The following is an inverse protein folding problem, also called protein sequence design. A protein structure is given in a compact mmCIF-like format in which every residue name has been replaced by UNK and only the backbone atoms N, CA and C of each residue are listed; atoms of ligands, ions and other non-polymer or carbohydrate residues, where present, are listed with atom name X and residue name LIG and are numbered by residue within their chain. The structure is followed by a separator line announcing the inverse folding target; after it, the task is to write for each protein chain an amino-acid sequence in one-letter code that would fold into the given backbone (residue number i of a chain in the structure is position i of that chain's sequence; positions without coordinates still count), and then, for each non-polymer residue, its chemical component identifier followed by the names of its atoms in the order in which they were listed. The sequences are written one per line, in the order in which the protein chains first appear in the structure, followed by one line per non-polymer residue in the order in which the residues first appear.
data_IF_591356651242
#
_entry.id   IF_591356651242
#
_cell.length_a   1.000
_cell.length_b   1.000
_cell.length_c   1.000
_cell.angle_alpha   90.00
_cell.angle_beta   90.00
_cell.angle_gamma   90.00
#
_symmetry.space_group_name_H-M   'P 1'
#
loop_
_entity.id
_entity.type
_entity.pdbx_description
1 polymer ?
#
# COMPACT_ATOMS: atom_id res chain seq x y z
N UNK A 1 -2.23 12.23 49.75
CA UNK A 1 -2.85 12.53 48.94
C UNK A 1 -2.11 11.74 47.44
N UNK A 2 -2.06 10.54 47.56
CA UNK A 2 -1.29 9.92 46.26
C UNK A 2 -1.64 9.76 45.35
N UNK A 3 -1.84 10.75 44.09
CA UNK A 3 -2.75 10.74 42.85
C UNK A 3 -1.45 9.70 41.94
N UNK A 4 -1.31 8.26 42.06
CA UNK A 4 -0.70 7.58 41.50
C UNK A 4 -0.89 7.63 39.97
N UNK A 5 -0.42 8.06 39.32
CA UNK A 5 -0.07 7.99 37.87
C UNK A 5 0.46 6.50 37.84
N UNK A 6 0.00 5.37 37.75
CA UNK A 6 0.61 4.26 37.49
C UNK A 6 -0.42 3.44 37.12
N UNK A 7 -0.61 2.94 36.00
CA UNK A 7 -0.58 1.31 35.44
C UNK A 7 -2.93 2.12 34.27
N UNK A 8 -2.04 2.92 33.58
CA UNK A 8 -2.93 2.56 32.30
C UNK A 8 -2.82 1.61 31.58
N UNK A 9 -3.06 0.75 32.15
CA UNK A 9 -3.25 -0.74 31.02
C UNK A 9 -4.48 -0.54 30.15
N UNK A 10 -4.61 -0.16 29.30
CA UNK A 10 -5.91 -0.07 28.41
C UNK A 10 -5.99 -1.57 28.76
N UNK A 11 -7.07 -2.19 28.73
CA UNK A 11 -7.81 -3.32 28.84
C UNK A 11 -8.24 -3.36 26.85
N UNK A 12 -6.94 -4.62 26.25
CA UNK A 12 -7.76 -4.66 25.16
C UNK A 12 -8.87 -4.74 24.76
N UNK A 13 -9.52 -4.34 23.99
CA UNK A 13 -11.06 -4.67 24.03
C UNK A 13 -11.27 -5.40 22.21
N UNK A 14 -12.06 -6.04 21.67
CA UNK A 14 -12.17 -6.47 20.77
C UNK A 14 -12.60 -5.17 19.91
N UNK A 15 -12.82 -4.20 19.91
CA UNK A 15 -13.25 -3.07 19.14
C UNK A 15 -11.86 -2.09 18.91
N UNK A 16 -10.85 -2.75 19.79
CA UNK A 16 -9.54 -1.79 19.66
C UNK A 16 -8.92 -2.63 18.64
N UNK A 17 -9.42 -3.72 18.87
CA UNK A 17 -8.69 -4.75 17.80
C UNK A 17 -9.31 -4.79 16.15
N UNK A 18 -10.60 -4.56 16.22
CA UNK A 18 -11.41 -4.07 14.92
C UNK A 18 -10.34 -2.44 14.34
N UNK A 19 -10.38 -1.92 15.29
CA UNK A 19 -9.87 -0.51 14.76
C UNK A 19 -8.78 -0.02 14.14
N UNK A 20 -7.57 -1.68 14.75
CA UNK A 20 -6.35 -1.46 14.21
C UNK A 20 -5.91 -2.73 13.52
N UNK A 21 -7.33 -3.12 12.51
CA UNK A 21 -7.09 -4.84 11.90
C UNK A 21 -7.00 -3.72 9.89
N UNK A 22 -6.31 -4.60 9.27
CA UNK A 22 -5.97 -4.17 8.37
C UNK A 22 -6.99 -4.67 7.39
N UNK A 23 -8.25 -4.38 6.58
CA UNK A 23 -8.77 -4.78 6.22
C UNK A 23 -8.43 -5.63 4.76
N UNK A 24 -7.58 -5.69 4.70
CA UNK A 24 -7.36 -6.94 3.77
C UNK A 24 -6.71 -8.28 4.13
N UNK A 25 -5.86 -8.10 5.04
CA UNK A 25 -5.83 -9.41 5.64
C UNK A 25 -6.35 -9.56 6.90
N UNK A 26 -7.20 -9.05 7.57
CA UNK A 26 -7.77 -9.05 8.66
C UNK A 26 -7.20 -9.29 9.95
N UNK A 27 -5.85 -8.54 9.91
CA UNK A 27 -4.79 -8.75 11.28
C UNK A 27 -4.59 -7.74 11.47
N UNK A 28 -4.03 -7.35 12.93
CA UNK A 28 -3.38 -5.82 13.37
C UNK A 28 -2.30 -5.39 12.43
N UNK A 29 -2.53 -4.09 12.00
CA UNK A 29 -1.46 -3.44 10.60
C UNK A 29 -0.41 -3.60 11.06
N UNK A 30 0.41 -3.77 10.02
CA UNK A 30 1.97 -4.24 9.67
C UNK A 30 2.60 -3.29 8.89
N UNK A 31 3.70 -2.37 9.34
CA UNK A 31 3.90 -1.27 8.69
C UNK A 31 2.98 -0.31 7.87
N UNK A 32 2.14 -0.27 8.52
CA UNK A 32 0.60 0.51 8.34
C UNK A 32 1.21 1.49 6.70
N UNK A 33 0.53 2.19 5.81
CA UNK A 33 0.55 3.05 4.57
C UNK A 33 -0.50 3.39 4.35
N UNK A 34 -1.13 4.37 5.02
CA UNK A 34 -2.36 5.65 4.45
C UNK A 34 -2.28 6.43 3.00
N UNK A 35 -3.48 6.21 2.19
CA UNK A 35 -3.94 6.72 1.06
C UNK A 35 -4.15 8.31 1.15
N UNK A 36 -4.05 8.58 0.06
CA UNK A 36 -4.51 10.26 0.14
C UNK A 36 -6.03 10.31 0.46
N UNK A 37 -7.03 9.29 0.19
CA UNK A 37 -8.24 9.54 0.45
C UNK A 37 -8.14 9.20 2.30
N UNK A 38 -7.11 8.75 2.94
CA UNK A 38 -7.37 8.67 4.47
C UNK A 38 -7.44 7.29 4.82
N UNK A 39 -7.40 6.57 3.95
CA UNK A 39 -7.40 4.52 4.16
C UNK A 39 -6.41 3.94 4.41
N UNK A 40 -5.96 3.21 5.37
CA UNK A 40 -4.89 2.41 5.37
C UNK A 40 -4.81 1.25 5.52
N UNK A 41 -3.43 0.49 5.15
CA UNK A 41 -3.68 -0.74 5.00
C UNK A 41 -2.34 -1.32 5.01
N UNK A 42 -1.91 -2.58 5.65
CA UNK A 42 -0.24 -3.09 5.60
C UNK A 42 0.75 -3.07 4.27
N UNK A 43 1.59 -2.41 4.72
CA UNK A 43 2.12 -2.50 3.12
C UNK A 43 2.35 -3.34 1.94
N UNK A 44 2.71 -4.82 2.74
CA UNK A 44 2.47 -5.64 1.71
C UNK A 44 1.54 -5.88 1.02
N UNK A 45 0.01 -5.50 1.89
CA UNK A 45 -1.28 -5.50 1.16
C UNK A 45 -1.54 -4.62 0.52
N UNK A 46 -1.05 -3.13 0.61
CA UNK A 46 -1.48 -2.24 -0.73
C UNK A 46 -0.34 -2.46 -2.06
N UNK A 47 0.67 -2.91 -1.47
CA UNK A 47 1.56 -3.20 -2.68
C UNK A 47 0.92 -4.44 -3.48
N UNK A 48 0.40 -6.06 -3.05
CA UNK A 48 -0.33 -6.36 -3.54
C UNK A 48 -1.40 -6.28 -4.35
N UNK A 49 -2.30 -4.96 -3.62
CA UNK A 49 -3.68 -4.52 -3.74
C UNK A 49 -3.27 -3.57 -5.22
N UNK A 50 -2.38 -2.95 -5.27
CA UNK A 50 -1.69 -1.90 -6.71
C UNK A 50 -1.19 -2.78 -8.00
N UNK A 51 -0.56 -3.86 -7.15
CA UNK A 51 -0.20 -4.55 -8.81
C UNK A 51 -1.18 -5.24 -9.29
N UNK A 52 -2.03 -5.67 -8.66
CA UNK A 52 -3.00 -6.67 -9.17
C UNK A 52 -4.47 -5.66 -9.51
N UNK A 53 -4.56 -4.87 -9.24
CA UNK A 53 -5.79 -4.40 -9.35
C UNK A 53 -5.67 -2.93 -9.86
N UNK A 54 -4.26 -2.26 -9.73
CA UNK A 54 -4.31 -0.64 -10.40
C UNK A 54 -4.06 0.37 -9.13
N UNK A 55 -3.98 1.41 -9.38
CA UNK A 55 -3.49 2.26 -8.28
C UNK A 55 -4.56 3.36 -8.02
N UNK A 56 -5.67 2.08 -6.71
CA UNK A 56 -6.80 2.83 -6.73
C UNK A 56 -6.80 2.18 -5.36
N UNK A 57 -7.51 3.16 -4.57
CA UNK A 57 -8.35 2.52 -2.93
C UNK A 57 -9.22 1.06 -2.89
N UNK A 58 -8.57 0.04 -2.26
CA UNK A 58 -8.85 -1.04 -2.14
C UNK A 58 -10.17 -1.16 -1.54
N UNK A 59 -10.53 0.05 -0.49
CA UNK A 59 -11.62 0.64 0.01
C UNK A 59 -12.52 0.84 -0.97
N UNK A 60 -12.43 2.97 -0.58
CA UNK A 60 -13.29 3.58 -1.45
C UNK A 60 -12.77 3.59 -2.88
N UNK A 61 -12.30 3.15 -3.79
CA UNK A 61 -11.94 3.20 -5.26
C UNK A 61 -11.30 4.43 -5.64
N UNK A 62 -10.96 5.47 -4.72
CA UNK A 62 -10.34 7.01 -5.05
C UNK A 62 -9.23 5.85 -5.77
N UNK A 63 -8.35 7.53 -6.94
CA UNK A 63 -6.99 7.10 -7.04
C UNK A 63 -6.08 7.60 -6.08
N UNK A 64 -5.07 7.22 -6.32
CA UNK A 64 -3.98 7.00 -4.89
C UNK A 64 -2.84 7.73 -6.16
N UNK A 65 -2.91 9.26 -5.69
CA UNK A 65 -2.47 9.94 -6.18
C UNK A 65 -0.68 10.42 -5.61
N UNK A 66 -0.37 9.59 -4.79
CA UNK A 66 1.11 9.57 -3.84
C UNK A 66 2.09 8.87 -4.93
N UNK A 67 3.25 10.15 -4.80
CA UNK A 67 4.30 9.65 -5.69
C UNK A 67 5.04 7.97 -5.39
N UNK A 68 5.17 8.17 -3.43
CA UNK A 68 5.52 6.84 -2.41
C UNK A 68 3.81 6.08 -2.63
N UNK A 69 3.22 5.75 -3.10
CA UNK A 69 2.16 5.11 -1.99
C UNK A 69 2.22 4.02 -1.01
N UNK A 70 3.69 3.60 -0.93
CA UNK A 70 4.40 2.93 0.31
C UNK A 70 4.79 3.15 1.12
N UNK A 71 4.68 4.67 1.36
CA UNK A 71 5.19 5.18 2.68
C UNK A 71 4.79 5.34 4.16
N UNK A 72 5.21 4.66 4.49
CA UNK A 72 4.85 4.06 6.11
C UNK A 72 4.26 5.13 6.90
N UNK A 73 3.38 4.95 7.59
CA UNK A 73 2.76 5.87 8.43
C UNK A 73 3.19 6.05 9.91
N UNK A 74 4.13 6.44 10.17
CA UNK A 74 5.03 6.65 11.50
C UNK A 74 4.32 6.29 12.48
N UNK A 75 3.15 7.26 12.65
CA UNK A 75 2.77 7.72 13.87
C UNK A 75 1.49 6.59 14.28
N UNK A 76 0.26 5.95 13.11
CA UNK A 76 0.14 4.77 13.17
C UNK A 76 0.46 3.42 13.47
N UNK A 77 1.96 3.44 12.77
CA UNK A 77 3.01 2.40 13.31
C UNK A 77 3.63 2.09 14.60
N UNK A 78 3.97 3.28 15.00
CA UNK A 78 4.19 3.36 16.24
C UNK A 78 3.21 3.13 17.51
N UNK A 79 2.03 3.78 17.30
CA UNK A 79 1.00 3.35 17.91
C UNK A 79 0.38 1.38 17.99
N UNK A 80 0.42 1.09 16.85
CA UNK A 80 0.61 -0.44 16.77
C UNK A 80 1.57 -1.20 17.41
N UNK A 81 2.24 -0.34 17.31
CA UNK A 81 3.88 -1.34 18.27
C UNK A 81 3.43 -1.20 19.53
N UNK A 82 3.05 -0.08 20.20
CA UNK A 82 2.64 0.25 21.79
C UNK A 82 1.62 -0.58 21.84
N UNK A 83 0.64 -0.45 21.24
CA UNK A 83 -0.96 -1.21 22.03
C UNK A 83 -0.61 -2.34 21.54
N UNK A 84 0.21 -3.14 20.46
CA UNK A 84 -0.15 -4.39 20.34
C UNK A 84 1.25 -5.17 19.84
N UNK A 85 2.17 -5.40 20.48
CA UNK A 85 3.73 -5.82 20.48
C UNK A 85 3.85 -6.73 20.30
N UNK A 86 2.82 -8.01 20.95
CA UNK A 86 2.98 -9.48 20.46
C UNK A 86 2.97 -9.66 19.38
N UNK A 87 1.52 -9.09 18.20
CA UNK A 87 1.14 -9.46 17.04
C UNK A 87 2.33 -8.77 16.14
N UNK A 88 2.69 -7.51 16.57
CA UNK A 88 3.63 -7.15 15.76
C UNK A 88 5.35 -7.88 15.94
N UNK A 89 5.33 -9.14 16.87
CA UNK A 89 6.42 -9.49 17.14
C UNK A 89 6.46 -10.95 16.37
N UNK A 90 5.13 -11.73 16.25
CA UNK A 90 4.93 -12.70 15.45
C UNK A 90 4.71 -12.53 14.16
N UNK A 91 4.91 -11.51 13.65
CA UNK A 91 4.56 -10.77 12.36
C UNK A 91 5.84 -11.06 11.52
N UNK A 92 6.47 -10.00 12.58
CA UNK A 92 8.34 -10.17 12.38
C UNK A 92 8.90 -11.22 12.38
N UNK A 93 8.49 -12.66 13.23
CA UNK A 93 8.76 -13.65 12.84
C UNK A 93 8.44 -14.82 11.84
N UNK A 94 7.58 -14.27 11.19
CA UNK A 94 6.76 -14.77 10.09
C UNK A 94 7.37 -14.51 9.02
N UNK A 95 7.98 -12.80 8.49
CA UNK A 95 8.17 -12.21 7.94
C UNK A 95 9.66 -12.41 7.60
N UNK A 96 10.56 -13.14 8.77
CA UNK A 96 12.20 -13.47 9.00
C UNK A 96 12.25 -14.56 8.52
N UNK A 97 11.08 -15.49 8.85
CA UNK A 97 11.00 -16.68 7.95
C UNK A 97 10.60 -16.69 6.66
N UNK A 98 9.80 -16.10 6.25
CA UNK A 98 9.84 -15.67 4.55
C UNK A 98 10.41 -15.51 3.43
N UNK A 99 11.32 -14.74 4.60
CA UNK A 99 12.77 -14.11 3.77
C UNK A 99 13.86 -15.60 3.84
N UNK A 100 14.00 -16.22 4.49
CA UNK A 100 14.94 -17.29 4.73
C UNK A 100 14.46 -18.43 3.94
N UNK A 101 13.64 -18.47 3.74
CA UNK A 101 12.65 -19.68 2.93
C UNK A 101 12.59 -19.41 1.19
N UNK A 102 13.17 -17.88 1.07
CA UNK A 102 13.50 -17.82 -0.31
C UNK A 102 12.07 -17.23 -0.82
N UNK A 103 10.39 -17.20 -0.37
CA UNK A 103 8.90 -17.02 -0.44
C UNK A 103 9.34 -15.27 0.01
N UNK A 104 9.52 -15.00 -1.06
CA UNK A 104 9.68 -13.34 -2.05
C UNK A 104 8.43 -13.39 -2.70
N UNK A 105 6.84 -13.07 -2.28
CA UNK A 105 6.32 -12.07 -2.98
C UNK A 105 6.72 -11.13 -3.22
N UNK A 106 7.09 -11.55 -4.22
CA UNK A 106 7.79 -9.91 -4.83
C UNK A 106 6.58 -8.88 -5.48
N UNK A 107 6.25 -7.30 -4.67
CA UNK A 107 5.67 -6.84 -5.68
C UNK A 107 6.75 -6.63 -6.80
N UNK A 108 6.15 -6.78 -8.02
CA UNK A 108 6.13 -6.78 -9.56
C UNK A 108 7.71 -5.99 -9.76
N UNK A 109 8.43 -6.56 -10.84
CA UNK A 109 9.36 -6.03 -11.82
C UNK A 109 8.44 -4.75 -12.03
N UNK A 110 8.64 -3.78 -11.38
CA UNK A 110 8.02 -2.29 -12.09
C UNK A 110 8.57 -2.69 -13.38
N UNK A 111 7.41 -2.66 -14.30
CA UNK A 111 7.27 -2.81 -15.64
C UNK A 111 7.90 -1.53 -16.35
N UNK A 112 9.64 -1.91 -16.68
CA UNK A 112 10.43 -0.99 -16.97
C UNK A 112 9.72 0.89 -17.50
N UNK A 113 10.16 1.63 -17.61
CA UNK A 113 9.83 2.69 -17.89
C UNK A 113 9.58 2.74 -19.73
N UNK A 114 10.36 1.60 -20.33
CA UNK A 114 10.12 1.58 -21.49
C UNK A 114 9.09 0.51 -22.34
N UNK A 115 8.18 0.05 -20.75
CA UNK A 115 6.74 -0.60 -21.39
C UNK A 115 5.43 0.68 -21.43
N UNK A 116 5.59 1.69 -20.51
CA UNK A 116 4.80 2.58 -21.36
C UNK A 116 5.57 3.25 -22.65
N UNK A 117 6.51 3.24 -22.51
CA UNK A 117 7.03 4.03 -24.03
C UNK A 117 6.76 2.94 -25.06
N UNK A 118 6.78 1.56 -25.07
CA UNK A 118 6.25 0.45 -25.76
C UNK A 118 4.76 0.85 -25.84
N UNK A 119 3.90 0.87 -25.50
CA UNK A 119 2.56 0.75 -25.10
C UNK A 119 1.98 2.26 -25.84
N UNK A 120 2.76 3.55 -25.67
CA UNK A 120 2.30 4.97 -26.45
C UNK A 120 3.28 4.59 -27.84
N UNK A 121 4.30 3.80 -28.59
CA UNK A 121 4.60 3.67 -29.65
C UNK A 121 3.59 2.72 -30.34
N UNK A 122 3.32 1.66 -29.50
CA UNK A 122 2.16 0.96 -30.00
C UNK A 122 1.38 1.50 -30.90
N UNK A 123 0.70 2.20 -30.11
CA UNK A 123 -0.86 3.13 -29.98
C UNK A 123 -0.62 3.70 -31.49
N UNK A 124 0.83 4.47 -31.41
CA UNK A 124 1.39 5.80 -32.16
C UNK A 124 1.75 4.60 -33.98
N UNK A 125 1.92 3.81 -34.01
CA UNK A 125 2.20 2.75 -35.16
C UNK A 125 1.28 2.52 -35.52
N UNK A 126 0.02 2.20 -34.37
CA UNK A 126 -1.12 1.70 -35.09
C UNK A 126 -1.84 2.70 -35.91
N UNK A 127 -1.64 4.13 -34.96
CA UNK A 127 -2.50 5.44 -35.44
C UNK A 127 -1.91 5.70 -37.27
N UNK A 128 -0.85 5.59 -37.25
CA UNK A 128 -0.02 5.49 -38.66
C UNK A 128 -0.16 4.51 -39.51
N UNK A 129 -0.88 3.40 -39.07
CA UNK A 129 -0.92 2.29 -39.72
C UNK A 129 -2.30 2.23 -40.33
N UNK A 130 -2.81 3.48 -39.37
CA UNK A 130 -4.39 3.17 -39.94
C UNK A 130 -4.41 4.71 -40.13
N UNK A 131 -3.75 5.63 -40.94
CA UNK A 131 -3.97 6.45 -41.54
C UNK A 131 -4.70 7.31 -41.10
N UNK A 132 -4.68 8.00 -39.74
CA UNK A 132 -5.21 8.61 -39.22
C UNK A 132 -4.44 9.71 -38.48
N UNK A 133 -4.19 10.77 -39.15
CA UNK A 133 -2.98 12.05 -39.32
C UNK A 133 -3.01 13.18 -38.41
N UNK A 134 -4.23 12.75 -37.59
CA UNK A 134 -4.82 14.11 -36.63
C UNK A 134 -4.27 14.10 -35.27
N UNK A 135 -4.07 12.77 -34.83
CA UNK A 135 -3.51 12.28 -33.62
C UNK A 135 -1.93 12.80 -32.62
N UNK A 136 -1.53 13.33 -33.26
CA UNK A 136 0.14 13.21 -33.61
C UNK A 136 0.08 14.95 -32.70
N UNK A 137 -1.37 15.40 -33.09
CA UNK A 137 -1.29 17.12 -32.86
C UNK A 137 -1.81 17.59 -31.95
N UNK A 138 -2.02 16.79 -30.38
CA UNK A 138 -2.52 17.06 -29.39
C UNK A 138 -1.61 16.79 -28.13
N UNK A 139 -0.51 16.88 -28.21
CA UNK A 139 0.70 17.11 -27.44
C UNK A 139 2.12 18.10 -27.56
N UNK A 140 1.77 19.43 -28.49
CA UNK A 140 2.68 20.09 -28.70
C UNK A 140 1.97 21.88 -28.06
N UNK A 141 0.80 21.65 -27.81
CA UNK A 141 -0.05 22.61 -27.42
C UNK A 141 -0.64 22.41 -25.87
N UNK A 142 -0.04 22.15 -24.62
CA UNK A 142 -0.45 22.88 -23.20
C UNK A 142 1.04 22.28 -22.66
#
# INVERSE_FOLDING_TARGET
MSSDLSSAVIPYTDELTEKFSCPICLEIYFEPCTTCCGHSFCKKCLQSSIYMAGQRCPLCKEWISNRFPYSVNIALWDAVQFLFPNEVKSRKAVDASNISKGISRQPSEMPPLDAFLQTFDRVMLAALALGLPWLTYLVLSE
#
